data_IF_506718862665
#
_entry.id   IF_506718862665
#
_cell.length_a   1.000
_cell.length_b   1.000
_cell.length_c   1.000
_cell.angle_alpha   90.00
_cell.angle_beta   90.00
_cell.angle_gamma   90.00
#
_symmetry.space_group_name_H-M   'P 1'
#
loop_
_entity.id
_entity.type
_entity.pdbx_description
1 polymer ?
#
# COMPACT_ATOMS: atom_id res chain seq x y z
N UNK A 1 56.48 -1.64 52.65
CA UNK A 1 56.51 -3.10 51.75
C UNK A 1 55.33 -3.20 50.93
N UNK A 2 55.79 -3.25 49.61
CA UNK A 2 54.92 -4.25 48.74
C UNK A 2 53.78 -3.00 48.48
N UNK A 3 53.72 -2.17 47.20
CA UNK A 3 53.84 -2.52 46.18
C UNK A 3 52.47 -2.68 45.03
N UNK A 4 52.10 -2.23 44.67
CA UNK A 4 50.63 -2.61 43.52
C UNK A 4 52.00 -1.97 42.04
N UNK A 5 51.69 -3.47 41.79
CA UNK A 5 52.62 -3.78 40.21
C UNK A 5 51.74 -3.96 39.23
N UNK A 6 51.57 -3.57 38.37
CA UNK A 6 51.27 -4.02 36.70
C UNK A 6 49.55 -3.40 36.83
N UNK A 7 49.07 -2.88 35.55
CA UNK A 7 49.22 -2.49 34.65
C UNK A 7 49.26 -1.21 34.00
N UNK A 8 49.96 -0.45 33.76
CA UNK A 8 49.88 0.49 32.68
C UNK A 8 50.26 -0.03 31.35
N UNK A 9 49.19 -0.33 30.36
CA UNK A 9 49.91 -0.12 28.96
C UNK A 9 48.37 0.11 28.10
N UNK A 10 48.70 1.40 27.56
CA UNK A 10 48.48 2.07 25.87
C UNK A 10 47.22 1.58 25.35
N UNK A 11 46.57 2.73 25.05
CA UNK A 11 46.22 2.90 23.85
C UNK A 11 45.80 4.30 23.83
N UNK A 12 46.62 5.49 23.27
CA UNK A 12 46.80 6.42 22.61
C UNK A 12 46.83 6.57 21.35
N UNK A 13 46.09 6.77 20.71
CA UNK A 13 45.85 6.91 18.69
C UNK A 13 44.53 6.41 18.48
N UNK A 14 43.79 7.39 17.84
CA UNK A 14 44.52 9.09 17.16
C UNK A 14 43.32 9.67 16.31
N UNK A 15 43.00 11.00 16.82
CA UNK A 15 42.69 12.29 16.37
C UNK A 15 43.45 12.48 15.46
N UNK A 16 42.29 11.86 13.76
CA UNK A 16 42.96 12.70 12.69
C UNK A 16 42.23 13.89 12.32
N UNK A 17 42.67 15.30 12.99
CA UNK A 17 42.15 15.82 12.67
C UNK A 17 43.51 17.03 11.73
N UNK A 18 43.28 16.71 10.15
CA UNK A 18 43.77 17.89 9.68
C UNK A 18 43.35 18.54 9.02
N UNK A 19 43.13 20.11 9.79
CA UNK A 19 43.25 21.42 9.28
C UNK A 19 45.03 21.89 8.93
N UNK A 20 44.49 22.64 8.12
CA UNK A 20 45.84 23.53 7.34
C UNK A 20 46.64 23.71 6.47
N UNK A 21 46.63 24.10 5.27
CA UNK A 21 47.20 24.43 3.69
C UNK A 21 49.43 24.28 4.07
N UNK A 22 49.85 23.92 3.13
CA UNK A 22 49.87 24.99 2.58
C UNK A 22 51.15 24.52 1.15
N UNK A 23 51.96 25.43 0.00
CA UNK A 23 51.16 25.75 -1.38
C UNK A 23 51.81 25.39 -2.46
N UNK A 24 51.14 24.54 -3.64
CA UNK A 24 51.82 24.96 -4.90
C UNK A 24 50.90 25.17 -6.16
N UNK A 25 51.85 26.11 -6.77
CA UNK A 25 50.95 27.22 -7.64
C UNK A 25 49.64 26.81 -8.82
N UNK A 26 49.00 27.68 -8.52
CA UNK A 26 47.38 28.22 -9.84
C UNK A 26 47.34 26.95 -10.37
N UNK A 27 45.64 26.27 -10.49
CA UNK A 27 44.89 25.97 -11.30
C UNK A 27 43.97 27.76 -11.50
N UNK A 28 44.26 28.94 -12.17
CA UNK A 28 42.99 29.85 -12.73
C UNK A 28 42.29 29.02 -13.19
N UNK A 29 40.82 28.94 -12.84
CA UNK A 29 39.56 28.66 -13.23
C UNK A 29 39.20 27.68 -12.41
N UNK A 30 37.75 27.54 -11.55
CA UNK A 30 36.73 28.68 -11.53
C UNK A 30 36.67 29.25 -10.40
N UNK A 31 36.45 30.23 -9.95
CA UNK A 31 35.71 30.89 -8.82
C UNK A 31 34.20 31.48 -8.82
N UNK A 32 33.30 31.14 -9.60
CA UNK A 32 32.47 31.55 -10.03
C UNK A 32 30.67 31.17 -10.70
N UNK A 33 31.25 30.10 -10.73
CA UNK A 33 29.60 28.72 -10.73
C UNK A 33 29.07 29.10 -9.46
N UNK A 34 28.46 29.99 -8.87
CA UNK A 34 27.35 29.60 -8.15
C UNK A 34 26.33 29.05 -8.19
N UNK A 35 26.50 27.41 -8.04
CA UNK A 35 25.05 26.82 -8.24
C UNK A 35 23.56 27.66 -8.24
N UNK A 36 23.14 27.06 -8.83
CA UNK A 36 21.52 27.67 -9.15
C UNK A 36 20.83 27.83 -7.86
N UNK A 37 20.54 28.42 -7.42
CA UNK A 37 19.19 28.97 -6.29
C UNK A 37 17.97 28.49 -6.54
N UNK A 38 17.99 27.52 -6.04
CA UNK A 38 16.39 26.93 -6.30
C UNK A 38 16.07 26.14 -5.03
N UNK A 39 14.93 26.12 -4.93
CA UNK A 39 15.03 25.27 -3.47
C UNK A 39 13.15 24.71 -3.97
N UNK A 40 13.15 23.00 -4.10
CA UNK A 40 11.85 22.33 -4.68
C UNK A 40 11.04 22.47 -3.29
N UNK A 41 10.20 22.45 -2.78
CA UNK A 41 9.11 22.69 -1.69
C UNK A 41 8.22 21.53 -1.61
N UNK A 42 7.30 21.01 -2.80
CA UNK A 42 6.39 19.96 -2.76
C UNK A 42 6.71 19.32 -4.42
N UNK A 43 6.40 18.17 -4.59
CA UNK A 43 5.94 17.41 -5.96
C UNK A 43 4.66 17.17 -5.26
N UNK A 44 3.52 17.53 -6.36
CA UNK A 44 2.16 16.94 -6.19
C UNK A 44 2.19 15.80 -7.75
N UNK A 45 0.97 14.70 -7.48
CA UNK A 45 0.69 14.18 -8.49
C UNK A 45 -0.82 14.61 -8.49
N UNK A 46 -1.50 15.03 -9.42
CA UNK A 46 -3.03 15.27 -9.60
C UNK A 46 -3.76 14.36 -9.82
N UNK A 47 -4.93 13.44 -9.87
CA UNK A 47 -5.70 12.98 -10.30
C UNK A 47 -6.16 13.19 -12.01
N UNK A 48 -6.59 14.37 -12.50
CA UNK A 48 -6.84 15.16 -13.20
C UNK A 48 -5.99 15.28 -14.38
N UNK A 49 -4.36 14.61 -14.00
CA UNK A 49 -3.08 15.00 -14.82
C UNK A 49 -2.86 13.72 -15.03
N UNK A 50 -3.24 12.80 -14.33
CA UNK A 50 -2.38 11.15 -14.20
C UNK A 50 -3.83 10.39 -14.73
N UNK A 51 -4.18 10.40 -15.84
CA UNK A 51 -5.53 9.35 -16.22
C UNK A 51 -5.27 8.93 -17.60
N UNK A 52 -5.06 7.83 -17.49
CA UNK A 52 -5.53 6.79 -18.95
C UNK A 52 -7.03 6.55 -19.89
N UNK A 53 -6.92 7.42 -20.50
CA UNK A 53 -8.61 7.72 -21.32
C UNK A 53 -9.40 8.00 -20.46
N UNK A 54 -10.56 7.43 -19.66
CA UNK A 54 -11.21 7.47 -18.66
C UNK A 54 -11.03 6.91 -17.33
N UNK A 55 -10.11 6.50 -17.55
CA UNK A 55 -9.38 5.64 -16.48
C UNK A 55 -8.44 6.82 -15.10
N UNK A 56 -7.99 6.84 -14.09
CA UNK A 56 -7.22 6.76 -13.23
C UNK A 56 -5.63 6.18 -13.93
N UNK A 57 -5.09 6.47 -14.05
CA UNK A 57 -3.82 5.91 -14.68
C UNK A 57 -3.36 4.66 -13.53
N UNK A 58 -2.89 3.75 -13.83
CA UNK A 58 -2.13 2.77 -13.51
C UNK A 58 -0.96 3.03 -12.14
N UNK A 59 -0.19 4.18 -12.54
CA UNK A 59 0.53 4.83 -11.70
C UNK A 59 0.17 5.27 -10.44
N UNK A 60 -1.29 6.07 -11.25
CA UNK A 60 -1.52 7.19 -10.40
C UNK A 60 -2.15 6.28 -9.15
N UNK A 61 -2.86 5.23 -9.33
CA UNK A 61 -3.42 3.96 -8.22
C UNK A 61 -2.21 3.39 -7.35
N UNK A 62 -0.79 3.09 -7.57
CA UNK A 62 0.29 2.69 -6.74
C UNK A 62 0.83 3.75 -5.75
N UNK A 63 0.54 5.11 -6.05
CA UNK A 63 0.48 6.28 -4.97
C UNK A 63 -0.50 5.93 -4.20
N UNK A 64 -1.60 5.39 -3.73
CA UNK A 64 -2.54 4.72 -2.20
C UNK A 64 -2.72 3.37 -1.80
N UNK A 65 -3.15 2.96 -0.74
CA UNK A 65 -2.99 2.01 -0.48
C UNK A 65 -4.04 0.99 -1.00
N UNK A 66 -3.53 -0.09 -1.16
CA UNK A 66 -4.79 -1.24 -1.67
C UNK A 66 -5.59 -1.18 -0.64
N UNK A 67 -7.45 -0.71 -1.32
CA UNK A 67 -8.51 -0.86 -0.95
C UNK A 67 -9.12 -2.37 -1.14
N UNK A 68 -9.84 -2.90 0.15
CA UNK A 68 -11.06 -3.88 -0.34
C UNK A 68 -12.21 -3.55 0.30
N UNK A 69 -13.33 -3.58 -0.61
CA UNK A 69 -13.31 -3.25 -2.05
C UNK A 69 -12.28 -2.92 -2.72
N UNK A 70 -11.79 -2.77 -3.59
CA UNK A 70 -11.18 -1.68 -4.60
C UNK A 70 -11.98 -0.88 -5.27
N UNK A 71 -11.12 0.50 -5.15
CA UNK A 71 -11.87 1.59 -5.72
C UNK A 71 -12.50 1.97 -6.84
N UNK A 72 -13.05 2.27 -7.43
CA UNK A 72 -13.73 3.00 -9.12
C UNK A 72 -12.34 3.29 -9.84
N UNK A 73 -12.08 2.42 -11.00
CA UNK A 73 -10.75 3.12 -11.55
C UNK A 73 -11.25 4.04 -12.64
N UNK A 74 -12.99 4.26 -13.15
CA UNK A 74 -13.03 5.75 -13.92
C UNK A 74 -13.19 6.93 -13.37
N UNK A 75 -12.14 7.98 -14.00
CA UNK A 75 -11.90 9.46 -13.53
C UNK A 75 -13.20 9.84 -12.85
N UNK A 76 -14.10 9.88 -13.22
CA UNK A 76 -15.55 10.06 -12.88
C UNK A 76 -16.61 9.21 -12.29
N UNK A 77 -17.07 9.23 -11.64
CA UNK A 77 -18.11 7.89 -11.17
C UNK A 77 -19.70 8.96 -11.66
N UNK A 78 -20.63 7.89 -11.86
CA UNK A 78 -21.71 7.86 -12.57
C UNK A 78 -22.61 9.19 -11.39
N UNK A 79 -24.07 10.07 -11.86
CA UNK A 79 -24.27 10.99 -10.95
C UNK A 79 -24.88 10.16 -9.33
N UNK A 80 -24.97 9.16 -9.51
CA UNK A 80 -25.72 8.30 -7.66
C UNK A 80 -24.18 8.26 -7.09
N UNK A 81 -22.80 8.23 -7.50
CA UNK A 81 -21.67 8.47 -6.76
C UNK A 81 -21.36 10.21 -6.35
N UNK A 82 -20.76 10.14 -5.54
CA UNK A 82 -19.62 11.29 -4.85
C UNK A 82 -18.75 11.30 -5.15
N UNK A 83 -17.68 9.98 -5.21
CA UNK A 83 -16.15 10.00 -5.52
C UNK A 83 -16.07 8.33 -5.76
N UNK A 84 -14.71 8.41 -6.51
CA UNK A 84 -14.46 6.91 -7.23
C UNK A 84 -13.32 6.26 -6.04
N UNK A 85 -13.32 6.93 -5.21
CA UNK A 85 -12.20 6.45 -3.85
C UNK A 85 -10.76 6.84 -4.11
N UNK A 86 -10.67 7.39 -5.04
CA UNK A 86 -9.00 7.87 -4.95
C UNK A 86 -8.88 9.29 -4.89
N UNK A 87 -8.10 9.51 -3.78
CA UNK A 87 -7.61 11.00 -3.65
C UNK A 87 -7.61 12.20 -4.83
N UNK A 88 -7.74 13.21 -4.53
CA UNK A 88 -7.66 14.40 -5.77
C UNK A 88 -6.19 14.38 -6.11
N UNK A 89 -5.46 14.25 -5.45
CA UNK A 89 -3.94 14.66 -5.35
C UNK A 89 -3.42 13.43 -4.50
N UNK A 90 -1.74 13.33 -4.77
CA UNK A 90 -0.68 12.72 -3.91
C UNK A 90 0.52 13.84 -3.64
N UNK A 91 0.54 14.22 -2.07
CA UNK A 91 1.52 15.50 -2.18
C UNK A 91 2.55 14.92 -1.51
N UNK A 92 4.02 15.08 -1.59
CA UNK A 92 4.95 15.04 -0.71
C UNK A 92 5.20 15.99 0.47
N UNK A 93 5.25 15.42 1.05
CA UNK A 93 5.76 16.41 2.75
C UNK A 93 6.88 16.93 2.64
N UNK A 94 7.67 17.76 3.28
CA UNK A 94 8.97 18.76 3.70
C UNK A 94 9.93 17.41 4.12
N UNK A 95 9.79 16.57 5.09
CA UNK A 95 10.73 15.30 5.20
C UNK A 95 10.76 14.36 3.65
N UNK A 96 9.78 14.29 2.96
CA UNK A 96 10.51 13.59 1.96
C UNK A 96 11.17 14.08 0.78
N UNK A 97 11.95 15.41 1.35
CA UNK A 97 12.66 16.26 0.74
C UNK A 97 14.13 15.91 1.50
N UNK A 98 14.92 15.30 0.53
CA UNK A 98 16.18 15.11 1.56
C UNK A 98 17.31 15.94 1.07
N UNK A 99 17.61 16.37 1.72
CA UNK A 99 18.45 17.72 1.53
C UNK A 99 18.21 18.45 0.69
N UNK A 100 19.44 18.70 -0.19
CA UNK A 100 19.15 19.63 -1.43
C UNK A 100 18.86 19.25 -2.66
N UNK A 101 19.24 17.99 -2.89
CA UNK A 101 18.51 17.10 -4.17
C UNK A 101 18.15 15.57 -4.01
N UNK A 102 17.18 14.52 -3.03
CA UNK A 102 16.32 13.91 -3.26
C UNK A 102 14.85 14.39 -2.97
N UNK A 103 14.45 13.83 -3.97
CA UNK A 103 12.53 14.02 -3.60
C UNK A 103 11.84 12.36 -3.55
N UNK A 104 11.68 12.11 -2.24
CA UNK A 104 11.27 10.67 -2.40
C UNK A 104 9.56 10.80 -2.85
N UNK A 105 8.93 9.79 -2.83
CA UNK A 105 8.08 9.60 -3.85
C UNK A 105 7.48 8.32 -3.15
N UNK A 106 6.87 8.18 -1.47
CA UNK A 106 6.70 6.80 -0.98
C UNK A 106 5.65 6.21 -1.55
N UNK A 107 5.37 5.22 -1.98
CA UNK A 107 4.33 4.50 -2.26
C UNK A 107 3.89 3.73 -1.11
N UNK A 108 2.56 3.40 -0.87
CA UNK A 108 2.52 2.69 0.57
C UNK A 108 3.13 1.17 -0.20
N UNK A 109 3.73 0.19 1.24
CA UNK A 109 4.11 -1.03 1.12
C UNK A 109 2.97 -1.37 0.75
N UNK A 110 3.43 -2.76 -0.01
CA UNK A 110 2.21 -3.70 -0.10
C UNK A 110 3.07 -5.30 -0.56
N UNK A 111 3.22 -6.19 0.01
CA UNK A 111 3.66 -7.39 -0.06
C UNK A 111 3.17 -8.37 -1.30
N UNK A 112 1.61 -7.68 -1.51
CA UNK A 112 1.07 -8.15 -3.20
C UNK A 112 0.99 -7.22 -3.60
N UNK A 113 2.12 -6.35 -3.99
CA UNK A 113 2.60 -5.55 -4.93
C UNK A 113 2.69 -6.13 -6.45
N UNK A 114 1.76 -5.82 -6.88
CA UNK A 114 1.36 -6.11 -8.22
C UNK A 114 1.94 -5.08 -9.34
N UNK A 115 3.02 -5.54 -10.50
CA UNK A 115 3.87 -4.76 -10.94
C UNK A 115 3.21 -3.81 -12.31
N UNK A 116 3.88 -3.36 -12.74
CA UNK A 116 2.87 -2.38 -13.74
C UNK A 116 2.55 -2.91 -14.82
N UNK A 117 1.52 -3.16 -15.86
CA UNK A 117 0.88 -3.65 -16.64
C UNK A 117 1.53 -3.32 -17.83
N UNK A 118 1.66 -1.91 -17.93
CA UNK A 118 2.08 -1.42 -19.83
C UNK A 118 3.33 -0.12 -18.76
N UNK A 119 4.12 -0.05 -19.77
CA UNK A 119 4.75 1.45 -19.39
C UNK A 119 3.43 2.43 -18.88
N UNK A 120 4.22 3.56 -18.19
CA UNK A 120 3.00 4.67 -17.25
C UNK A 120 3.70 5.99 -17.30
N UNK A 121 2.48 6.78 -17.92
CA UNK A 121 3.26 8.16 -18.05
C UNK A 121 2.64 8.89 -16.51
N UNK A 122 4.04 9.22 -15.92
CA UNK A 122 3.21 10.26 -15.02
C UNK A 122 3.41 12.10 -14.81
N UNK A 123 2.64 12.52 -14.57
CA UNK A 123 2.61 13.95 -14.72
C UNK A 123 2.71 15.02 -13.77
N UNK A 124 3.54 14.99 -12.53
CA UNK A 124 3.82 16.11 -11.29
C UNK A 124 4.04 17.29 -11.55
N UNK A 125 3.35 18.08 -10.51
CA UNK A 125 3.68 19.87 -10.21
C UNK A 125 4.47 20.00 -9.40
N UNK A 126 5.54 20.48 -9.88
CA UNK A 126 6.51 20.94 -8.65
C UNK A 126 6.57 22.17 -8.83
N UNK A 127 6.47 22.40 -7.02
CA UNK A 127 6.65 23.73 -6.30
C UNK A 127 7.71 24.28 -5.68
N UNK A 128 7.98 25.55 -6.47
CA UNK A 128 9.35 26.46 -5.88
C UNK A 128 9.09 27.24 -4.67
N UNK A 129 10.32 27.29 -3.50
CA UNK A 129 9.71 28.17 -2.53
C UNK A 129 9.76 29.76 -2.99
N UNK A 130 10.59 29.79 -3.55
CA UNK A 130 10.51 31.51 -4.91
C UNK A 130 9.81 31.42 -5.98
N UNK A 131 8.96 32.42 -6.61
CA UNK A 131 9.25 32.46 -8.30
C UNK A 131 10.58 32.21 -9.26
N UNK A 132 10.70 31.59 -10.22
CA UNK A 132 11.70 31.17 -10.77
C UNK A 132 11.73 31.97 -12.14
N UNK A 133 12.47 32.35 -12.96
CA UNK A 133 13.02 33.33 -13.86
C UNK A 133 13.72 32.60 -14.93
N UNK A 134 13.84 32.35 -16.22
CA UNK A 134 15.16 32.34 -17.44
C UNK A 134 15.64 30.65 -16.68
N UNK A 135 14.57 30.18 -15.91
CA UNK A 135 15.48 28.88 -15.40
C UNK A 135 14.76 27.57 -16.27
N UNK A 136 15.67 26.54 -17.34
CA UNK A 136 15.31 25.29 -17.91
C UNK A 136 15.40 24.13 -17.30
N UNK A 137 14.10 23.43 -17.20
CA UNK A 137 14.31 22.12 -17.02
C UNK A 137 14.27 21.31 -18.13
N UNK A 138 15.68 20.93 -18.87
CA UNK A 138 16.37 20.32 -19.92
C UNK A 138 16.11 21.73 -21.13
N UNK A 139 15.25 21.28 -21.97
CA UNK A 139 14.90 22.41 -22.53
C UNK A 139 14.10 23.19 -22.61
N UNK A 140 12.81 22.90 -22.08
CA UNK A 140 11.83 23.83 -21.44
C UNK A 140 12.12 24.98 -20.22
N UNK A 141 11.75 25.95 -20.57
CA UNK A 141 11.95 27.05 -19.67
C UNK A 141 10.83 27.61 -19.45
N UNK A 142 11.31 27.34 -17.56
CA UNK A 142 10.05 27.96 -16.46
C UNK A 142 9.97 28.65 -15.84
N UNK A 143 8.82 29.22 -15.39
CA UNK A 143 8.33 30.44 -14.66
C UNK A 143 7.39 30.81 -14.17
N UNK A 144 7.25 30.98 -12.34
CA UNK A 144 6.73 31.28 -11.46
C UNK A 144 7.18 30.28 -10.91
N UNK A 145 6.29 29.93 -9.48
CA UNK A 145 6.28 29.19 -8.72
C UNK A 145 6.21 28.02 -8.68
N UNK A 146 5.73 27.82 -9.72
CA UNK A 146 5.09 25.58 -9.98
C UNK A 146 5.76 25.70 -11.59
N UNK A 147 5.74 24.32 -11.94
CA UNK A 147 6.12 23.87 -13.18
C UNK A 147 5.32 22.34 -13.33
N UNK A 148 4.78 21.75 -14.42
CA UNK A 148 4.82 20.38 -14.65
C UNK A 148 5.70 19.63 -15.34
N UNK A 149 6.22 18.45 -14.64
CA UNK A 149 7.13 17.81 -15.18
C UNK A 149 6.53 16.20 -15.20
N UNK A 150 6.45 15.60 -16.27
CA UNK A 150 5.83 14.57 -17.19
C UNK A 150 7.32 13.28 -17.52
N UNK A 151 6.90 12.37 -17.37
CA UNK A 151 7.77 10.89 -17.26
C UNK A 151 7.39 10.19 -17.41
N UNK A 152 8.11 8.80 -18.20
CA UNK A 152 7.48 7.85 -18.66
C UNK A 152 8.21 6.94 -17.55
N UNK A 153 7.43 5.68 -16.66
CA UNK A 153 8.19 4.76 -15.85
C UNK A 153 8.41 3.46 -16.92
N UNK A 154 9.25 2.72 -17.10
CA UNK A 154 9.08 1.45 -17.41
C UNK A 154 8.61 0.12 -16.97
N UNK A 155 8.25 -0.81 -16.91
CA UNK A 155 7.59 -1.85 -16.42
C UNK A 155 8.09 -2.04 -15.54
N UNK A 156 9.71 -2.29 -15.78
CA UNK A 156 10.81 -3.02 -15.17
C UNK A 156 10.89 -2.14 -14.19
N UNK A 157 10.78 -1.33 -13.87
CA UNK A 157 11.41 0.08 -12.99
C UNK A 157 10.40 -0.16 -11.61
N UNK A 158 8.88 -0.17 -11.50
CA UNK A 158 8.19 -0.56 -10.25
C UNK A 158 7.38 -1.53 -10.52
N UNK A 159 8.63 -2.46 -9.91
CA UNK A 159 8.56 -3.95 -9.11
C UNK A 159 8.66 -3.93 -7.75
N UNK A 160 8.35 -4.98 -7.20
CA UNK A 160 8.34 -5.08 -5.71
C UNK A 160 9.69 -5.47 -5.14
N UNK A 161 9.96 -5.89 -5.83
CA UNK A 161 12.20 -6.38 -6.19
C UNK A 161 12.63 -4.73 -5.63
N UNK A 162 12.64 -4.15 -6.85
CA UNK A 162 13.26 -2.33 -6.98
C UNK A 162 12.47 -1.92 -6.10
N UNK A 163 11.25 -1.60 -6.09
CA UNK A 163 11.06 -0.60 -4.92
C UNK A 163 11.25 -1.01 -3.44
N UNK A 164 12.05 -1.87 -2.72
CA UNK A 164 12.36 -2.21 -1.93
C UNK A 164 13.96 -2.50 -2.10
N UNK A 165 14.89 -2.70 -3.04
CA UNK A 165 15.65 -2.67 -3.08
C UNK A 165 17.28 -1.83 -4.05
N UNK A 166 16.12 -1.38 -4.98
CA UNK A 166 16.90 -0.57 -6.46
C UNK A 166 15.87 0.33 -6.58
N UNK A 167 15.94 1.50 -6.00
CA UNK A 167 13.93 2.10 -6.41
C UNK A 167 14.42 2.97 -7.61
N UNK A 168 13.29 3.17 -8.26
CA UNK A 168 13.45 4.14 -9.46
C UNK A 168 13.86 5.37 -9.29
N UNK A 169 14.79 5.92 -10.15
CA UNK A 169 14.99 7.26 -9.79
C UNK A 169 15.71 8.35 -11.35
N UNK A 170 15.04 9.51 -11.29
CA UNK A 170 14.22 9.73 -12.15
C UNK A 170 14.92 11.77 -11.85
N UNK A 171 16.46 11.49 -12.83
CA UNK A 171 16.75 12.93 -12.73
C UNK A 171 16.51 14.08 -13.14
N UNK A 172 16.23 15.25 -12.46
CA UNK A 172 15.33 16.64 -13.05
C UNK A 172 16.96 17.49 -12.88
N UNK A 173 17.36 18.13 -14.24
CA UNK A 173 18.17 19.13 -14.42
C UNK A 173 18.46 20.28 -14.29
N UNK A 174 18.12 21.52 -13.68
CA UNK A 174 17.40 22.90 -13.99
C UNK A 174 18.66 23.99 -14.24
N UNK A 175 18.68 24.44 -14.87
CA UNK A 175 20.20 25.67 -15.38
C UNK A 175 19.50 26.51 -15.48
N UNK A 176 20.38 27.67 -15.29
CA UNK A 176 20.13 28.92 -15.67
C UNK A 176 21.48 29.46 -16.37
N UNK A 177 21.61 29.64 -17.53
CA UNK A 177 22.36 30.62 -18.74
C UNK A 177 23.08 31.80 -17.57
N UNK A 178 24.41 31.69 -17.56
CA UNK A 178 25.19 33.12 -16.74
C UNK A 178 24.51 34.54 -17.51
N UNK A 179 25.02 35.81 -17.39
CA UNK A 179 24.62 37.19 -17.56
C UNK A 179 25.15 37.24 -18.67
N UNK A 180 26.57 36.80 -19.06
CA UNK A 180 26.86 36.86 -20.27
C UNK A 180 27.10 35.42 -21.36
N UNK A 181 27.11 35.53 -22.40
CA UNK A 181 26.84 34.00 -23.45
C UNK A 181 28.28 33.51 -23.11
N UNK A 182 29.22 33.82 -22.69
CA UNK A 182 30.51 32.96 -21.97
C UNK A 182 30.61 32.55 -20.94
N UNK A 183 30.05 32.97 -20.16
CA UNK A 183 29.59 32.67 -18.40
C UNK A 183 28.87 31.08 -18.57
N UNK A 184 29.64 29.95 -17.59
CA UNK A 184 29.09 28.92 -17.10
C UNK A 184 27.57 28.86 -16.59
N UNK A 185 26.80 27.87 -17.72
CA UNK A 185 25.43 27.87 -16.55
C UNK A 185 25.23 27.32 -15.41
N UNK A 186 24.66 28.04 -14.44
CA UNK A 186 24.30 27.85 -12.98
C UNK A 186 23.15 26.43 -13.41
N UNK A 187 23.51 25.36 -12.75
CA UNK A 187 23.01 24.31 -12.69
C UNK A 187 22.83 23.78 -11.15
N UNK A 188 21.46 22.69 -11.25
CA UNK A 188 21.13 22.56 -9.91
C UNK A 188 20.41 21.06 -10.16
N UNK A 189 20.73 19.81 -9.70
CA UNK A 189 20.16 18.71 -9.69
C UNK A 189 18.88 18.09 -8.60
N UNK A 190 17.92 17.49 -9.09
CA UNK A 190 17.00 16.81 -7.90
C UNK A 190 16.81 15.43 -8.73
N UNK A 191 17.03 14.50 -7.84
CA UNK A 191 16.53 13.38 -8.23
C UNK A 191 15.43 12.75 -7.14
N UNK A 192 14.04 12.32 -8.81
CA UNK A 192 12.95 12.04 -8.02
C UNK A 192 13.17 10.58 -7.64
N UNK A 193 13.08 9.85 -6.24
CA UNK A 193 13.24 8.60 -6.04
C UNK A 193 11.71 7.54 -5.58
N UNK A 194 11.49 6.65 -6.93
CA UNK A 194 9.86 6.23 -6.05
C UNK A 194 10.48 4.92 -5.24
N UNK A 195 9.77 4.94 -4.19
CA UNK A 195 10.41 3.66 -3.34
C UNK A 195 9.05 3.23 -2.12
N UNK A 196 9.03 2.45 -2.20
CA UNK A 196 8.08 2.23 -0.85
C UNK A 196 8.69 2.71 0.65
N UNK A 197 6.74 3.09 1.02
CA UNK A 197 7.04 3.73 2.28
C UNK A 197 7.74 3.01 3.66
N UNK A 198 9.05 2.99 4.17
CA UNK A 198 9.26 2.34 5.45
C UNK A 198 8.32 2.30 6.26
N UNK A 199 6.89 2.44 6.61
CA UNK A 199 6.20 2.43 7.63
C UNK A 199 5.10 1.10 6.88
N UNK A 200 4.77 0.31 7.31
CA UNK A 200 4.27 -0.60 7.14
C UNK A 200 2.84 -1.32 8.07
N UNK A 201 1.72 -1.34 7.48
CA UNK A 201 0.52 -1.30 8.01
C UNK A 201 0.78 -2.46 8.93
N UNK A 202 0.35 -2.44 10.30
CA UNK A 202 0.41 -4.11 10.77
C UNK A 202 -1.08 -4.60 11.11
N UNK A 203 -2.13 -3.69 10.49
CA UNK A 203 -3.57 -3.98 10.43
C UNK A 203 -4.15 -5.35 9.98
N UNK A 204 -4.36 -6.65 10.68
CA UNK A 204 -5.10 -7.36 10.26
C UNK A 204 -6.35 -8.16 10.35
N UNK A 205 -6.88 -7.57 11.24
CA UNK A 205 -7.89 -7.40 12.23
C UNK A 205 -9.04 -7.22 11.31
N UNK A 206 -10.09 -8.14 11.34
CA UNK A 206 -11.83 -7.61 10.54
C UNK A 206 -12.59 -6.69 11.44
N UNK A 207 -13.18 -5.85 11.06
CA UNK A 207 -13.63 -4.70 11.81
C UNK A 207 -15.00 -5.60 12.62
N UNK A 208 -15.28 -5.64 14.20
CA UNK A 208 -16.03 -5.91 15.06
C UNK A 208 -17.55 -5.14 15.20
N UNK A 209 -18.49 -5.02 15.60
CA UNK A 209 -19.63 -3.90 16.06
C UNK A 209 -20.84 -5.01 16.48
N UNK A 210 -21.30 -4.51 17.90
CA UNK A 210 -22.24 -5.44 18.50
C UNK A 210 -22.04 -6.91 18.22
N UNK A 211 -20.82 -7.78 18.36
CA UNK A 211 -20.59 -8.67 18.43
C UNK A 211 -20.51 -9.76 17.13
N UNK A 212 -20.81 -8.54 16.01
CA UNK A 212 -20.41 -9.79 15.10
C UNK A 212 -19.76 -8.83 13.93
N UNK A 213 -18.52 -9.83 13.08
CA UNK A 213 -18.17 -9.49 11.97
C UNK A 213 -18.49 -8.73 11.15
N UNK A 214 -18.46 -6.93 11.12
CA UNK A 214 -19.30 -6.18 10.22
C UNK A 214 -19.13 -6.49 9.11
N UNK A 215 -17.42 -6.44 8.61
CA UNK A 215 -16.28 -6.65 7.14
C UNK A 215 -16.24 -8.00 7.09
N UNK A 216 -17.48 -8.73 7.22
CA UNK A 216 -17.65 -10.41 6.80
C UNK A 216 -19.00 -10.69 6.94
N UNK A 217 -19.79 -10.49 5.64
CA UNK A 217 -21.03 -10.70 5.35
C UNK A 217 -21.13 -11.84 4.34
N UNK A 218 -22.09 -12.62 4.90
CA UNK A 218 -22.49 -14.01 3.80
C UNK A 218 -23.76 -13.70 3.40
N UNK A 219 -23.60 -14.45 1.99
CA UNK A 219 -25.46 -14.67 1.16
C UNK A 219 -25.10 -15.83 0.84
N UNK A 220 -26.49 -16.93 0.68
CA UNK A 220 -26.30 -18.22 0.98
C UNK A 220 -27.19 -18.74 -0.01
N UNK A 221 -27.42 -19.99 -1.10
CA UNK A 221 -28.58 -20.03 -1.74
C UNK A 221 -28.72 -21.74 -1.97
N UNK A 222 -29.96 -22.72 -1.87
CA UNK A 222 -30.30 -23.42 -1.17
C UNK A 222 -30.51 -24.70 -2.84
N UNK A 223 -30.26 -23.27 -3.82
CA UNK A 223 -30.43 -24.41 -5.55
C UNK A 223 -29.71 -24.05 -6.69
N UNK A 224 -28.63 -24.77 -7.28
CA UNK A 224 -28.20 -24.80 -8.53
C UNK A 224 -27.02 -23.64 -8.80
N UNK A 225 -25.75 -24.29 -8.55
CA UNK A 225 -24.55 -24.04 -9.86
C UNK A 225 -24.85 -22.76 -10.80
N UNK A 226 -24.84 -21.99 -10.29
CA UNK A 226 -24.98 -20.87 -11.74
C UNK A 226 -23.58 -19.62 -11.02
N UNK A 227 -22.68 -19.89 -11.28
CA UNK A 227 -21.56 -19.09 -11.22
C UNK A 227 -22.02 -17.60 -11.44
N UNK A 228 -21.83 -16.42 -11.12
CA UNK A 228 -22.55 -15.38 -11.01
C UNK A 228 -23.65 -14.81 -10.81
N UNK A 229 -24.81 -15.51 -10.16
CA UNK A 229 -26.35 -15.37 -9.73
C UNK A 229 -26.07 -14.42 -8.30
N UNK A 230 -27.02 -13.26 -9.04
CA UNK A 230 -27.18 -12.33 -7.57
C UNK A 230 -28.25 -13.20 -6.86
N UNK A 231 -28.14 -13.39 -5.34
CA UNK A 231 -29.50 -13.96 -4.67
C UNK A 231 -30.57 -13.36 -5.31
N UNK A 232 -31.35 -14.40 -5.21
CA UNK A 232 -32.70 -13.84 -6.21
C UNK A 232 -33.26 -12.59 -6.26
N UNK A 233 -33.35 -11.78 -7.54
CA UNK A 233 -34.44 -10.77 -7.67
C UNK A 233 -35.66 -11.28 -7.49
N UNK A 234 -36.28 -10.90 -6.42
CA UNK A 234 -37.53 -10.98 -6.16
C UNK A 234 -38.85 -11.28 -4.81
N UNK A 235 -38.01 -11.13 -3.53
CA UNK A 235 -38.45 -10.79 -2.57
C UNK A 235 -37.44 -9.83 -1.05
N UNK A 236 -37.68 -8.56 -1.49
CA UNK A 236 -36.87 -8.08 -0.53
C UNK A 236 -35.38 -7.98 -0.43
N UNK A 237 -34.69 -6.77 -0.51
CA UNK A 237 -32.79 -7.08 -0.66
C UNK A 237 -32.39 -8.06 0.78
N UNK A 238 -31.82 -9.34 -0.10
CA UNK A 238 -31.25 -10.16 1.43
C UNK A 238 -30.50 -9.60 1.77
N UNK A 239 -30.30 -9.24 3.36
CA UNK A 239 -29.33 -8.49 3.81
C UNK A 239 -28.11 -9.50 4.25
N UNK A 240 -27.34 -9.23 4.19
CA UNK A 240 -26.06 -9.86 4.38
C UNK A 240 -25.97 -10.49 5.89
N UNK A 241 -25.78 -12.05 5.97
CA UNK A 241 -25.64 -12.15 7.02
C UNK A 241 -24.18 -11.81 7.71
N UNK A 242 -24.04 -11.98 8.66
CA UNK A 242 -22.30 -11.26 9.35
C UNK A 242 -22.19 -12.54 10.41
N UNK A 243 -21.06 -13.33 10.51
CA UNK A 243 -20.83 -14.07 11.71
C UNK A 243 -20.40 -13.26 12.96
N UNK A 244 -21.41 -13.98 14.40
CA UNK A 244 -21.30 -13.49 15.49
C UNK A 244 -19.57 -13.83 16.24
N UNK A 245 -18.53 -12.81 16.64
CA UNK A 245 -17.55 -13.21 17.13
C UNK A 245 -17.72 -13.75 18.10
N UNK A 246 -17.18 -15.20 18.95
CA UNK A 246 -16.99 -15.06 19.89
C UNK A 246 -16.17 -14.40 20.76
N UNK A 247 -16.49 -15.15 22.13
CA UNK A 247 -15.43 -14.25 23.56
C UNK A 247 -14.16 -15.52 23.16
N UNK A 248 -14.43 -16.38 22.56
CA UNK A 248 -13.07 -17.38 22.50
C UNK A 248 -11.86 -16.70 21.28
N UNK A 249 -10.80 -17.62 21.33
CA UNK A 249 -9.47 -17.28 20.46
C UNK A 249 -9.13 -15.28 20.73
N UNK A 250 -8.05 -15.52 19.62
CA UNK A 250 -6.91 -14.10 20.37
C UNK A 250 -6.31 -13.77 18.83
N UNK A 251 -6.59 -14.84 17.91
CA UNK A 251 -6.70 -14.23 16.71
C UNK A 251 -5.46 -14.62 15.79
N UNK A 252 -4.41 -15.50 16.66
CA UNK A 252 -3.45 -16.21 16.50
C UNK A 252 -3.25 -17.37 15.80
N UNK A 253 -2.45 -17.83 14.91
CA UNK A 253 -2.38 -19.42 14.62
C UNK A 253 -2.80 -20.06 15.62
N UNK A 254 -2.32 -20.37 17.08
CA UNK A 254 -2.83 -21.26 18.35
C UNK A 254 -3.94 -21.53 18.15
N UNK A 255 -4.78 -20.06 18.68
CA UNK A 255 -5.88 -19.65 18.89
C UNK A 255 -6.50 -18.78 18.05
N UNK A 256 -7.51 -19.01 17.34
CA UNK A 256 -8.08 -18.05 15.85
C UNK A 256 -9.09 -17.39 16.52
N UNK A 257 -9.53 -16.53 16.09
CA UNK A 257 -10.74 -15.61 16.66
C UNK A 257 -11.64 -16.54 16.30
N UNK A 258 -12.66 -17.08 17.29
CA UNK A 258 -13.96 -17.94 16.95
C UNK A 258 -15.05 -17.35 16.34
N UNK A 259 -15.49 -17.34 15.28
CA UNK A 259 -16.81 -16.90 14.85
C UNK A 259 -17.69 -17.83 14.47
N UNK A 260 -18.82 -17.61 14.64
CA UNK A 260 -20.23 -18.83 14.73
C UNK A 260 -21.60 -18.37 13.77
N UNK A 261 -21.94 -18.64 12.71
CA UNK A 261 -23.29 -18.28 12.47
C UNK A 261 -23.98 -19.58 13.02
N UNK A 262 -25.68 -19.01 13.84
CA UNK A 262 -26.56 -20.28 14.63
C UNK A 262 -27.56 -19.68 14.27
N UNK A 263 -28.15 -21.00 13.70
CA UNK A 263 -30.11 -21.19 13.20
C UNK A 263 -30.30 -20.08 13.77
N UNK A 264 -31.80 -19.58 13.49
CA UNK A 264 -32.07 -18.76 14.63
C UNK A 264 -31.36 -16.92 14.62
N UNK A 265 -30.48 -16.68 15.15
CA UNK A 265 -29.64 -16.37 15.41
C UNK A 265 -28.86 -15.38 14.03
N UNK A 266 -27.78 -15.25 13.74
CA UNK A 266 -27.31 -15.28 12.51
C UNK A 266 -27.74 -15.70 11.13
N UNK A 267 -28.11 -16.97 11.19
CA UNK A 267 -29.00 -17.81 10.03
C UNK A 267 -30.80 -17.91 10.20
N UNK A 268 -31.04 -17.94 9.54
CA UNK A 268 -32.77 -17.96 9.47
C UNK A 268 -33.18 -19.39 9.96
N UNK A 269 -34.43 -19.66 10.09
CA UNK A 269 -34.82 -21.22 10.37
C UNK A 269 -34.53 -22.12 10.15
N UNK A 270 -33.12 -22.59 9.77
CA UNK A 270 -31.94 -23.15 9.09
C UNK A 270 -31.45 -24.17 9.66
N UNK A 271 -31.81 -25.53 9.11
CA UNK A 271 -31.04 -26.62 9.53
C UNK A 271 -29.65 -26.80 8.83
N UNK A 272 -28.26 -26.71 9.53
CA UNK A 272 -27.13 -27.20 9.00
C UNK A 272 -27.15 -28.13 8.79
N UNK A 273 -27.12 -29.15 7.65
CA UNK A 273 -26.79 -30.80 8.03
C UNK A 273 -26.33 -30.69 6.27
N UNK A 274 -25.62 -32.29 6.47
CA UNK A 274 -25.50 -32.70 4.98
C UNK A 274 -25.69 -33.04 4.00
N UNK A 275 -27.39 -32.91 4.27
CA UNK A 275 -28.59 -32.96 2.87
C UNK A 275 -28.73 -31.24 2.74
N UNK A 276 -28.39 -30.25 3.51
CA UNK A 276 -28.58 -29.55 3.11
C UNK A 276 -28.74 -28.37 1.65
N UNK A 277 -27.00 -28.91 1.37
CA UNK A 277 -26.37 -28.16 0.26
C UNK A 277 -26.11 -26.81 -0.16
N UNK A 278 -26.35 -26.13 1.11
CA UNK A 278 -26.37 -24.60 0.87
C UNK A 278 -24.79 -24.02 0.71
N UNK A 279 -24.65 -23.38 -0.11
CA UNK A 279 -23.32 -22.33 -0.71
C UNK A 279 -23.31 -21.50 -0.22
N UNK A 280 -22.46 -21.12 0.73
CA UNK A 280 -22.03 -19.62 1.39
C UNK A 280 -21.12 -19.09 0.50
N UNK A 281 -21.40 -17.48 0.12
CA UNK A 281 -20.60 -16.78 -0.57
C UNK A 281 -20.44 -15.47 0.38
N UNK A 282 -19.16 -14.88 -0.03
CA UNK A 282 -19.00 -13.69 0.67
C UNK A 282 -19.65 -12.48 0.01
N UNK A 283 -20.57 -11.91 0.61
CA UNK A 283 -21.15 -10.30 -0.19
C UNK A 283 -20.39 -9.06 0.11
N UNK A 284 -20.13 -9.43 1.37
CA UNK A 284 -19.63 -7.83 2.37
C UNK A 284 -18.48 -8.24 2.62
N UNK A 285 -17.14 -8.05 1.45
CA UNK A 285 -16.05 -8.16 2.84
C UNK A 285 -15.19 -6.91 2.68
N UNK A 286 -14.70 -6.33 3.32
CA UNK A 286 -14.19 -5.14 3.84
C UNK A 286 -12.56 -5.39 4.88
N UNK A 287 -11.72 -4.79 4.00
CA UNK A 287 -10.46 -5.67 4.63
C UNK A 287 -9.91 -4.64 4.99
N UNK A 288 -8.85 -4.45 6.31
CA UNK A 288 -7.59 -3.69 6.59
C UNK A 288 -7.28 -2.93 5.38
N UNK A 289 -6.77 -1.73 5.42
CA UNK A 289 -6.30 -1.22 4.18
C UNK A 289 -5.24 -1.66 4.02
N UNK A 290 -4.32 -2.09 2.37
CA UNK A 290 -3.08 -2.99 2.27
C UNK A 290 -3.37 -4.44 2.70
N UNK A 291 -4.34 -5.24 3.60
CA UNK A 291 -4.63 -6.32 3.89
C UNK A 291 -5.17 -7.36 2.89
N UNK A 292 -5.34 -8.58 2.59
CA UNK A 292 -5.58 -9.53 2.09
C UNK A 292 -5.57 -10.84 2.87
N UNK A 293 -6.44 -11.31 2.09
CA UNK A 293 -6.78 -13.19 2.79
C UNK A 293 -5.75 -13.80 1.82
N UNK A 294 -5.50 -14.97 3.14
CA UNK A 294 -4.05 -16.22 2.22
C UNK A 294 -4.53 -17.30 3.22
N UNK A 295 -4.74 -18.56 1.84
CA UNK A 295 -4.73 -19.86 2.58
C UNK A 295 -4.31 -20.69 1.94
N UNK A 296 -3.09 -20.03 1.16
CA UNK A 296 -2.16 -20.70 0.23
C UNK A 296 -0.93 -21.57 0.87
N UNK A 297 -0.96 -21.43 2.69
CA UNK A 297 0.01 -22.20 3.73
C UNK A 297 -1.00 -22.87 4.40
N UNK A 298 -1.50 -24.15 4.06
CA UNK A 298 -2.26 -24.95 5.10
C UNK A 298 -1.44 -25.46 6.42
N UNK A 299 0.13 -25.54 6.32
CA UNK A 299 0.85 -25.46 7.67
C UNK A 299 0.29 -24.48 9.05
N UNK A 300 0.27 -23.52 7.55
CA UNK A 300 -0.55 -22.27 9.06
C UNK A 300 -1.42 -22.40 9.62
N UNK A 301 -2.37 -23.24 9.46
CA UNK A 301 -3.48 -23.67 9.86
C UNK A 301 -3.28 -24.58 11.51
N UNK A 302 -4.33 -24.40 12.31
CA UNK A 302 -4.44 -25.63 13.30
C UNK A 302 -5.15 -26.69 12.77
N UNK A 303 -4.84 -28.17 13.26
CA UNK A 303 -4.65 -29.50 12.58
C UNK A 303 -6.62 -29.86 12.73
N UNK A 304 -7.33 -28.98 12.78
CA UNK A 304 -9.08 -29.03 12.88
C UNK A 304 -9.25 -29.18 11.17
N UNK A 305 -8.59 -28.90 10.11
CA UNK A 305 -8.47 -29.04 8.92
C UNK A 305 -9.62 -29.81 8.14
N UNK A 306 -10.17 -30.92 9.09
CA UNK A 306 -11.04 -31.98 8.36
C UNK A 306 -12.42 -31.40 8.76
N UNK A 307 -13.06 -30.42 9.56
CA UNK A 307 -13.98 -30.01 10.50
C UNK A 307 -14.16 -28.39 9.54
N UNK A 308 -13.32 -28.08 9.53
CA UNK A 308 -12.61 -26.61 9.15
C UNK A 308 -11.59 -26.63 8.03
N UNK A 309 -12.26 -26.67 6.97
CA UNK A 309 -10.95 -27.01 6.01
C UNK A 309 -10.66 -25.37 5.87
N UNK A 310 -9.15 -25.10 5.49
CA UNK A 310 -8.93 -23.63 4.95
C UNK A 310 -9.05 -23.18 3.53
N UNK A 311 -10.32 -22.14 4.03
CA UNK A 311 -11.06 -21.83 2.66
C UNK A 311 -11.52 -20.31 2.75
N UNK A 312 -10.42 -19.62 0.99
CA UNK A 312 -10.92 -18.74 0.98
C UNK A 312 -12.21 -17.85 0.96
N UNK A 313 -12.75 -17.29 1.50
CA UNK A 313 -14.50 -17.18 1.17
C UNK A 313 -14.75 -16.28 0.84
N UNK A 314 -13.86 -15.61 -0.17
CA UNK A 314 -14.50 -14.68 -1.29
C UNK A 314 -13.89 -15.10 -2.76
N UNK A 315 -13.64 -16.36 -2.63
CA UNK A 315 -13.70 -17.42 -4.12
C UNK A 315 -15.18 -17.14 -4.50
N UNK A 316 -15.18 -17.13 -5.86
CA UNK A 316 -16.25 -16.78 -6.68
C UNK A 316 -17.33 -18.35 -6.45
N UNK A 317 -16.63 -19.49 -6.17
CA UNK A 317 -17.06 -20.82 -5.98
C UNK A 317 -17.45 -20.90 -4.60
N UNK A 318 -17.46 -20.20 -3.10
CA UNK A 318 -17.58 -20.07 -2.48
C UNK A 318 -17.48 -21.01 -1.52
N UNK A 319 -18.09 -21.70 -0.04
CA UNK A 319 -18.04 -23.04 0.04
C UNK A 319 -19.49 -23.06 1.20
N UNK A 320 -19.60 -24.74 1.24
CA UNK A 320 -20.63 -25.64 1.62
C UNK A 320 -20.41 -26.03 3.04
N UNK A 321 -20.98 -25.63 3.93
CA UNK A 321 -20.51 -26.38 5.59
C UNK A 321 -21.45 -27.64 5.36
N UNK A 322 -20.50 -28.64 5.93
CA UNK A 322 -20.57 -30.05 5.83
C UNK A 322 -22.07 -30.77 6.77
N UNK A 323 -21.61 -30.08 7.98
CA UNK A 323 -22.25 -30.44 8.82
C UNK A 323 -22.50 -29.43 10.15
N UNK A 324 -23.48 -29.92 11.36
CA UNK A 324 -23.02 -29.01 12.29
C UNK A 324 -21.66 -29.26 13.25
N UNK A 325 -21.47 -28.25 13.60
CA UNK A 325 -20.27 -27.84 14.37
C UNK A 325 -18.82 -27.36 12.78
N UNK A 326 -19.30 -28.05 11.82
CA UNK A 326 -18.05 -27.57 10.82
C UNK A 326 -18.24 -26.50 10.48
N UNK A 327 -16.99 -26.13 9.03
CA UNK A 327 -17.10 -24.77 8.73
C UNK A 327 -16.03 -24.54 8.02
N UNK A 328 -15.28 -23.16 7.72
CA UNK A 328 -13.69 -22.59 7.54
C UNK A 328 -12.94 -22.32 8.34
N UNK A 329 -11.85 -22.09 8.19
CA UNK A 329 -10.60 -21.24 8.72
C UNK A 329 -9.87 -20.49 7.36
N UNK A 330 -9.73 -19.21 7.63
CA UNK A 330 -8.92 -18.76 6.71
C UNK A 330 -7.89 -17.62 7.50
N UNK A 331 -6.96 -16.78 7.04
CA UNK A 331 -5.89 -15.93 7.94
C UNK A 331 -6.24 -14.30 6.82
N UNK A 332 -6.27 -13.49 7.47
CA UNK A 332 -6.02 -11.94 6.78
C UNK A 332 -4.35 -11.57 7.45
N UNK A 333 -3.85 -11.53 6.48
CA UNK A 333 -2.59 -10.88 6.35
C UNK A 333 -2.57 -9.48 6.20
N UNK A 334 -2.01 -8.65 7.18
CA UNK A 334 -1.79 -7.40 6.92
C UNK A 334 -0.94 -7.53 5.60
N UNK A 335 -0.72 -5.86 5.13
CA UNK A 335 0.05 -5.17 4.40
C UNK A 335 1.15 -5.28 4.34
N UNK A 336 2.01 -5.31 5.75
CA UNK A 336 3.13 -6.23 5.77
C UNK A 336 3.66 -7.15 5.63
N UNK A 337 2.41 -8.32 5.36
CA UNK A 337 2.75 -9.64 4.39
C UNK A 337 3.22 -10.73 5.55
N UNK A 338 3.19 -10.19 6.88
CA UNK A 338 3.94 -11.12 8.02
C UNK A 338 2.96 -10.92 9.05
N UNK A 339 2.34 -9.95 9.44
CA UNK A 339 1.60 -9.87 10.60
C UNK A 339 -0.17 -10.15 10.28
N UNK A 340 -0.79 -11.16 10.68
CA UNK A 340 -1.72 -12.26 10.28
C UNK A 340 -2.85 -12.00 11.51
N UNK A 341 -4.16 -12.25 11.19
CA UNK A 341 -5.28 -12.46 12.11
C UNK A 341 -6.00 -13.49 11.49
N UNK A 342 -5.96 -15.17 12.53
CA UNK A 342 -6.42 -16.21 11.97
C UNK A 342 -8.03 -16.36 12.66
N UNK A 343 -8.76 -16.74 11.77
CA UNK A 343 -10.29 -17.14 11.52
C UNK A 343 -11.02 -18.27 11.72
N UNK A 344 -11.82 -18.93 12.35
CA UNK A 344 -12.62 -19.85 13.05
C UNK A 344 -13.77 -19.77 12.31
N UNK A 345 -14.43 -20.29 11.33
CA UNK A 345 -15.82 -19.61 10.77
C UNK A 345 -16.73 -21.29 11.53
N UNK A 346 -17.67 -21.23 12.60
CA UNK A 346 -18.80 -22.33 12.69
C UNK A 346 -19.92 -22.36 12.20
N UNK A 347 -20.42 -23.29 11.69
CA UNK A 347 -21.91 -23.56 12.05
C UNK A 347 -22.98 -24.00 13.03
N UNK A 348 -23.61 -23.56 13.53
CA UNK A 348 -24.64 -24.28 14.59
C UNK A 348 -26.36 -24.14 13.99
N UNK A 349 -26.69 -25.32 14.68
CA UNK A 349 -28.26 -25.63 15.01
C UNK A 349 -29.46 -25.06 16.30
N UNK A 350 -28.29 -24.87 17.03
CA UNK A 350 -28.40 -24.49 18.39
C UNK A 350 -27.38 -23.29 19.28
N UNK A 351 -27.70 -22.64 19.83
CA UNK A 351 -26.90 -22.07 20.87
C UNK A 351 -25.84 -22.60 21.75
N UNK A 352 -24.79 -22.84 21.87
CA UNK A 352 -24.18 -23.90 23.10
C UNK A 352 -23.26 -22.41 23.86
#
# INVERSE_FOLDING_TARGET
MKIFKNLLSLLTLGLVVFSCNKPSEDPKADQNSKALELVVTSVKFEKAKNLKENNVSEFYEKLFITKTPARNKLASVDSTATTNGYPTEFTTVPADIVGDSIINIKLPYNSQFIDLTDKATATATITFKSAVEGIKLGETTIKGTTTDITFEIPTTELTKAKLTNAPFKKEMIFSKAGTNATDTPRVKKYTIVVKFSDNKSRESALTVANNKVTALGFTHNATTDTINNKIKTGGGTASPMYPKKGSGGSGTKASPYALTMTKNEELANEDISSSSNWKFKVDVLTLPDGAFIDVTNTSEFTDDVSNHPVTDPSTSAGFTPTDVDKGIQFRVVAQDGETATYYKLTFKNASS
#
